data_IF_575182533234
#
_entry.id   IF_575182533234
#
_cell.length_a   1.000
_cell.length_b   1.000
_cell.length_c   1.000
_cell.angle_alpha   90.00
_cell.angle_beta   90.00
_cell.angle_gamma   90.00
#
_symmetry.space_group_name_H-M   'P 1'
#
loop_
_entity.id
_entity.type
_entity.pdbx_description
1 polymer ?
#
# COMPACT_ATOMS: atom_id res chain seq x y z
N UNK A 1 15.04 -8.17 37.89
CA UNK A 1 15.37 -7.56 36.06
C UNK A 1 16.53 -7.60 35.58
N UNK A 2 17.60 -7.49 35.68
CA UNK A 2 18.81 -7.66 35.05
C UNK A 2 19.32 -9.45 34.97
N UNK A 3 18.75 -10.04 35.89
CA UNK A 3 18.95 -11.87 35.74
C UNK A 3 17.93 -12.72 35.04
N UNK A 4 16.63 -11.74 35.24
CA UNK A 4 15.72 -12.32 33.94
C UNK A 4 15.80 -12.35 32.64
N UNK A 5 16.72 -10.98 31.81
CA UNK A 5 17.37 -10.79 31.22
C UNK A 5 18.40 -11.56 30.62
N UNK A 6 19.25 -12.17 31.66
CA UNK A 6 20.01 -12.75 31.28
C UNK A 6 19.63 -14.50 31.43
N UNK A 7 18.85 -14.88 31.60
CA UNK A 7 17.71 -16.19 31.75
C UNK A 7 16.63 -16.29 30.31
N UNK A 8 16.22 -15.16 30.12
CA UNK A 8 15.65 -14.52 28.81
C UNK A 8 16.52 -15.21 27.69
N UNK A 9 18.03 -14.22 27.68
CA UNK A 9 18.89 -14.92 26.64
C UNK A 9 19.71 -16.21 26.36
N UNK A 10 19.61 -16.75 27.85
CA UNK A 10 20.24 -18.26 27.77
C UNK A 10 19.82 -19.28 27.20
N UNK A 11 17.88 -18.64 27.30
CA UNK A 11 16.95 -19.05 26.92
C UNK A 11 16.73 -19.45 25.67
N UNK A 12 16.84 -18.39 25.23
CA UNK A 12 16.79 -18.27 23.30
C UNK A 12 17.93 -18.79 22.59
N UNK A 13 19.26 -18.56 23.55
CA UNK A 13 20.61 -19.10 23.00
C UNK A 13 20.54 -20.80 22.90
N UNK A 14 19.58 -21.31 23.74
CA UNK A 14 19.53 -22.76 23.71
C UNK A 14 18.51 -22.74 22.77
N UNK A 15 17.48 -22.60 22.69
CA UNK A 15 16.67 -23.33 21.64
C UNK A 15 17.29 -22.85 19.87
N UNK A 16 17.69 -21.45 19.95
CA UNK A 16 18.79 -21.52 18.48
C UNK A 16 19.81 -22.94 18.57
N UNK A 17 20.86 -23.10 19.66
CA UNK A 17 21.17 -24.23 19.44
C UNK A 17 20.57 -25.74 18.93
N UNK A 18 19.20 -25.55 19.76
CA UNK A 18 18.30 -26.75 19.26
C UNK A 18 17.84 -26.52 17.97
N UNK A 19 17.54 -25.40 17.53
CA UNK A 19 17.34 -25.28 15.92
C UNK A 19 18.30 -26.07 15.06
N UNK A 20 19.39 -25.24 15.33
CA UNK A 20 20.42 -26.09 14.53
C UNK A 20 21.04 -28.09 14.98
N UNK A 21 20.76 -28.14 15.76
CA UNK A 21 20.68 -29.70 16.33
C UNK A 21 19.95 -30.68 15.45
N UNK A 22 18.59 -30.26 15.16
CA UNK A 22 17.52 -30.84 14.30
C UNK A 22 17.22 -30.38 13.10
N UNK A 23 18.34 -30.32 12.01
CA UNK A 23 18.40 -29.71 10.74
C UNK A 23 16.51 -30.75 9.87
N UNK A 24 16.43 -31.31 10.21
CA UNK A 24 14.70 -32.02 9.48
C UNK A 24 13.73 -30.82 10.08
N UNK A 25 13.58 -30.65 11.39
CA UNK A 25 12.64 -29.82 11.49
C UNK A 25 12.79 -28.81 11.60
N UNK A 26 14.12 -27.85 11.27
CA UNK A 26 14.39 -26.78 11.01
C UNK A 26 13.91 -26.34 9.98
N UNK A 27 14.72 -27.59 8.60
CA UNK A 27 13.87 -27.62 7.16
C UNK A 27 12.47 -26.99 6.99
N UNK A 28 11.97 -27.97 7.45
CA UNK A 28 10.31 -28.27 7.67
C UNK A 28 9.98 -26.60 7.96
N UNK A 29 10.14 -26.07 9.38
CA UNK A 29 9.52 -24.79 9.69
C UNK A 29 10.43 -23.42 8.45
N UNK A 30 11.77 -23.58 7.85
CA UNK A 30 11.81 -22.97 6.74
C UNK A 30 10.96 -23.03 5.79
N UNK A 31 10.63 -24.52 5.15
CA UNK A 31 9.93 -24.50 4.21
C UNK A 31 8.80 -24.22 4.26
N UNK A 32 7.99 -23.87 5.77
CA UNK A 32 6.50 -23.79 5.39
C UNK A 32 6.31 -22.36 5.90
N UNK A 33 7.81 -21.50 6.31
CA UNK A 33 7.48 -20.19 6.29
C UNK A 33 7.92 -19.66 4.99
N UNK A 34 8.44 -20.14 4.30
CA UNK A 34 8.45 -19.87 2.30
C UNK A 34 7.36 -20.13 1.76
N UNK A 35 6.77 -20.77 2.19
CA UNK A 35 5.39 -21.21 1.43
C UNK A 35 4.38 -20.48 1.51
N UNK A 36 4.49 -19.77 3.15
CA UNK A 36 3.37 -18.51 3.65
C UNK A 36 3.82 -17.37 2.86
N UNK A 37 5.19 -17.16 2.87
CA UNK A 37 5.28 -15.69 1.95
C UNK A 37 5.19 -15.98 0.44
N UNK A 38 5.34 -17.39 -0.04
CA UNK A 38 5.09 -16.93 -1.29
C UNK A 38 3.78 -17.06 -1.36
N UNK A 39 3.09 -18.13 -0.41
CA UNK A 39 1.46 -17.89 -1.11
C UNK A 39 0.71 -16.36 -1.27
N UNK A 40 1.31 -15.17 -0.24
CA UNK A 40 0.49 -14.07 -0.31
C UNK A 40 1.34 -13.19 -1.12
N UNK A 41 2.62 -13.57 -1.76
CA UNK A 41 3.05 -12.96 -2.69
C UNK A 41 2.33 -13.20 -4.28
N UNK A 42 1.96 -14.57 -4.41
CA UNK A 42 1.14 -15.04 -5.68
C UNK A 42 -0.05 -14.20 -5.03
N UNK A 43 -0.76 -14.62 -3.84
CA UNK A 43 -2.22 -13.82 -3.99
C UNK A 43 -2.02 -12.14 -4.69
N UNK A 44 -1.16 -11.55 -3.84
CA UNK A 44 -0.93 -10.22 -4.28
C UNK A 44 -0.48 -10.05 -5.97
N UNK A 45 0.18 -10.99 -6.31
CA UNK A 45 0.45 -10.99 -8.14
C UNK A 45 -0.83 -11.62 -8.46
N UNK A 46 -1.72 -12.07 -8.00
CA UNK A 46 -3.17 -12.49 -8.86
C UNK A 46 -3.37 -11.29 -8.48
N UNK A 47 -3.78 -10.34 -7.56
CA UNK A 47 -4.58 -9.09 -7.54
C UNK A 47 -4.14 -8.31 -8.52
N UNK A 48 -3.07 -7.68 -8.54
CA UNK A 48 -2.41 -6.83 -9.56
C UNK A 48 -3.17 -7.65 -11.08
N UNK A 49 -2.88 -8.65 -11.20
CA UNK A 49 -2.83 -8.76 -12.90
C UNK A 49 -4.81 -8.89 -13.11
N UNK A 50 -5.33 -9.44 -12.19
CA UNK A 50 -6.60 -9.25 -11.89
C UNK A 50 -7.79 -7.85 -12.09
N UNK A 51 -6.33 -6.72 -11.42
CA UNK A 51 -6.86 -5.56 -11.11
C UNK A 51 -6.75 -4.85 -12.76
N UNK A 52 -5.34 -5.76 -13.75
CA UNK A 52 -4.53 -4.55 -14.13
C UNK A 52 -3.52 -3.42 -13.83
N UNK A 53 -3.66 -2.90 -12.63
CA UNK A 53 -3.25 -2.26 -12.02
C UNK A 53 -2.01 -2.42 -11.50
N UNK A 54 -0.68 -1.66 -11.20
CA UNK A 54 0.01 -1.75 -10.66
C UNK A 54 0.41 -1.52 -9.19
N UNK A 55 -0.97 -1.14 -8.56
CA UNK A 55 -1.30 -0.80 -7.33
C UNK A 55 -2.54 -1.26 -6.84
N UNK A 56 -2.98 -2.13 -7.25
CA UNK A 56 -4.52 -2.71 -7.04
C UNK A 56 -5.52 -2.19 -5.74
N UNK A 57 -4.66 -1.83 -4.86
CA UNK A 57 -5.15 -1.50 -3.44
C UNK A 57 -3.98 -0.54 -2.81
N UNK A 58 -4.72 0.82 -2.81
CA UNK A 58 -3.91 2.28 -2.20
C UNK A 58 -5.08 3.14 -0.63
N UNK A 59 -4.31 3.89 0.13
CA UNK A 59 -4.90 4.42 1.00
C UNK A 59 -5.08 6.07 0.49
N UNK A 60 -5.56 6.69 1.41
CA UNK A 60 -6.53 8.04 1.19
C UNK A 60 -5.28 8.70 2.71
N UNK A 61 -4.36 9.61 1.59
CA UNK A 61 -3.16 9.87 3.08
C UNK A 61 -4.11 11.53 3.55
N UNK A 62 -4.53 12.39 2.55
CA UNK A 62 -5.26 13.72 2.40
C UNK A 62 -6.68 14.15 2.52
N UNK A 63 -6.98 15.21 3.37
CA UNK A 63 -8.37 15.41 2.96
C UNK A 63 -8.79 16.25 1.78
N UNK A 64 -8.09 15.98 0.96
CA UNK A 64 -8.71 16.81 -0.61
C UNK A 64 -9.57 16.34 -1.27
N UNK A 65 -9.94 14.49 -1.20
CA UNK A 65 -11.17 14.45 -1.60
C UNK A 65 -12.32 13.89 -0.55
N UNK A 66 -12.52 15.42 0.10
CA UNK A 66 -13.43 15.37 0.94
C UNK A 66 -14.52 16.08 0.20
N UNK A 67 -16.18 15.66 0.25
CA UNK A 67 -16.83 14.90 1.56
C UNK A 67 -16.53 13.52 0.29
N UNK A 68 -16.01 13.01 -0.63
CA UNK A 68 -16.24 11.83 -1.44
C UNK A 68 -15.78 10.87 -0.32
N UNK A 69 -14.06 11.13 -0.11
CA UNK A 69 -13.24 10.29 0.70
C UNK A 69 -12.54 10.86 1.77
N UNK A 70 -12.74 10.27 3.09
CA UNK A 70 -12.04 10.72 3.95
C UNK A 70 -10.18 10.27 4.13
N UNK A 71 -9.72 10.91 4.98
CA UNK A 71 -8.21 10.63 5.24
C UNK A 71 -8.43 8.80 5.82
N UNK A 72 -7.65 8.17 5.56
CA UNK A 72 -7.94 6.56 6.33
C UNK A 72 -8.63 5.51 5.18
N UNK A 73 -9.46 6.04 4.45
CA UNK A 73 -10.36 5.21 3.55
C UNK A 73 -9.14 4.15 2.39
N UNK A 74 -9.59 2.75 2.29
CA UNK A 74 -8.77 2.08 1.51
C UNK A 74 -9.40 2.32 -0.18
N UNK A 75 -8.85 2.52 -0.91
CA UNK A 75 -9.47 1.90 -2.31
C UNK A 75 -8.77 1.08 -2.83
N UNK A 76 -10.04 0.67 -3.53
CA UNK A 76 -9.49 -0.46 -4.85
C UNK A 76 -9.80 -0.05 -6.37
N UNK A 77 -8.64 -0.18 -6.45
CA UNK A 77 -8.09 0.40 -7.97
C UNK A 77 -8.47 -0.94 -9.04
N UNK A 78 -9.09 -0.45 -10.76
CA UNK A 78 -9.41 -1.31 -11.33
C UNK A 78 -8.73 -0.37 -13.05
N UNK A 79 -8.19 -0.84 -13.77
CA UNK A 79 -7.86 -0.53 -14.72
C UNK A 79 -8.35 -1.18 -15.83
N UNK A 80 -9.38 -0.20 -15.98
CA UNK A 80 -10.44 -1.21 -17.20
C UNK A 80 -9.96 -0.67 -18.57
N UNK A 81 -8.67 0.14 -19.07
CA UNK A 81 -8.27 0.62 -20.46
C UNK A 81 -8.63 2.17 -20.80
N UNK A 82 -8.52 2.07 -21.62
CA UNK A 82 -7.92 3.87 -22.05
C UNK A 82 -8.99 4.81 -22.03
N UNK A 83 -9.77 5.20 -21.40
CA UNK A 83 -10.47 5.97 -21.26
C UNK A 83 -11.30 5.72 -20.11
N UNK A 84 -10.90 6.59 -18.73
CA UNK A 84 -11.28 7.74 -17.71
C UNK A 84 -12.11 8.14 -17.98
N UNK A 85 -13.34 8.56 -17.81
CA UNK A 85 -14.40 9.68 -17.76
C UNK A 85 -14.04 10.80 -16.99
N UNK A 86 -15.05 11.91 -17.21
CA UNK A 86 -15.18 12.73 -16.46
C UNK A 86 -15.93 12.18 -15.11
N UNK A 87 -15.34 12.80 -13.97
CA UNK A 87 -16.39 12.34 -12.88
C UNK A 87 -15.38 11.14 -12.56
N UNK A 88 -14.97 10.60 -13.00
CA UNK A 88 -14.49 9.52 -12.73
C UNK A 88 -12.98 9.74 -11.51
N UNK A 89 -12.79 9.22 -10.28
CA UNK A 89 -12.15 9.28 -9.19
C UNK A 89 -10.71 8.47 -10.07
N UNK A 90 -9.35 8.69 -10.20
CA UNK A 90 -8.63 8.43 -10.22
C UNK A 90 -7.35 8.22 -9.76
N UNK A 91 -6.41 7.59 -9.51
CA UNK A 91 -5.11 7.28 -8.91
C UNK A 91 -4.12 7.59 -9.96
N UNK A 92 -3.37 8.26 -9.72
CA UNK A 92 -2.03 8.90 -10.84
C UNK A 92 -1.02 9.24 -10.11
N UNK A 93 -0.04 8.83 -10.65
CA UNK A 93 1.89 8.52 -10.36
C UNK A 93 2.14 10.14 -10.99
N UNK A 94 2.50 10.84 -10.40
CA UNK A 94 3.68 11.79 -11.32
C UNK A 94 5.05 11.82 -11.18
N UNK A 95 5.90 11.90 -12.34
CA UNK A 95 7.34 11.85 -12.29
C UNK A 95 7.72 12.86 -11.55
N UNK A 96 8.97 11.87 -10.62
CA UNK A 96 9.38 13.09 -9.55
C UNK A 96 8.53 13.01 -8.11
N UNK A 97 7.59 12.62 -7.87
CA UNK A 97 6.88 12.32 -6.86
C UNK A 97 6.44 10.31 -6.21
N UNK A 98 6.92 10.12 -5.26
CA UNK A 98 7.26 8.63 -4.94
C UNK A 98 5.50 8.14 -4.36
N UNK A 99 4.75 9.48 -3.91
CA UNK A 99 3.67 9.21 -3.34
C UNK A 99 2.29 9.11 -4.28
N UNK A 100 1.43 8.44 -5.01
CA UNK A 100 0.60 8.71 -5.97
C UNK A 100 -0.36 9.50 -4.98
N UNK A 101 -1.52 10.43 -6.32
CA UNK A 101 -2.19 11.09 -6.03
C UNK A 101 -3.75 10.74 -6.04
N UNK A 102 -4.95 11.02 -5.61
CA UNK A 102 -6.33 10.32 -6.07
C UNK A 102 -7.18 11.48 -5.80
N UNK A 103 -7.30 11.82 -6.50
CA UNK A 103 -8.16 13.19 -7.51
C UNK A 103 -9.07 12.66 -8.77
N UNK A 104 -10.45 13.72 -8.98
CA UNK A 104 -11.42 13.37 -9.67
C UNK A 104 -11.24 14.30 -11.14
N UNK A 105 -11.61 13.32 -11.91
CA UNK A 105 -11.31 13.67 -13.60
C UNK A 105 -12.22 15.13 -13.63
N UNK A 106 -11.81 16.22 -13.93
CA UNK A 106 -13.04 17.48 -14.89
C UNK A 106 -12.82 17.52 -15.60
N UNK A 107 -11.89 16.93 -16.89
CA UNK A 107 -11.89 17.33 -18.47
C UNK A 107 -11.26 16.54 -18.96
N UNK A 108 -11.59 15.73 -20.30
CA UNK A 108 -10.86 15.31 -21.45
C UNK A 108 -10.98 16.22 -22.49
N UNK A 109 -9.21 16.35 -22.65
CA UNK A 109 -8.95 16.53 -23.60
C UNK A 109 -7.85 15.73 -24.72
N UNK A 110 -8.72 15.41 -26.35
CA UNK A 110 -7.21 15.51 -27.11
C UNK A 110 -6.73 15.92 -27.91
N UNK A 111 -5.52 15.78 -28.21
CA UNK A 111 -4.72 16.38 -28.43
C UNK A 111 -4.53 16.33 -30.00
N UNK A 112 -3.92 17.14 -30.80
CA UNK A 112 -3.63 16.74 -32.14
C UNK A 112 -3.34 15.18 -32.72
N UNK A 113 -2.67 14.74 -31.92
CA UNK A 113 -2.27 13.62 -32.36
C UNK A 113 -2.95 12.22 -32.08
N UNK A 114 -4.35 12.59 -31.49
CA UNK A 114 -5.69 11.98 -30.29
C UNK A 114 -5.05 11.43 -29.18
N UNK A 115 -3.71 11.92 -28.43
CA UNK A 115 -3.74 11.12 -27.45
C UNK A 115 -4.81 11.69 -26.44
N UNK A 116 -5.52 11.10 -25.68
CA UNK A 116 -5.98 11.85 -24.79
C UNK A 116 -5.37 12.22 -23.05
N UNK A 117 -5.51 13.43 -22.39
CA UNK A 117 -4.87 14.14 -21.64
C UNK A 117 -6.19 14.43 -20.65
N UNK A 118 -5.96 14.37 -19.09
CA UNK A 118 -7.16 14.79 -18.37
C UNK A 118 -6.40 15.88 -17.59
N UNK A 119 -7.79 16.37 -17.12
CA UNK A 119 -7.48 17.42 -15.88
C UNK A 119 -8.37 16.96 -14.86
N UNK A 120 -7.30 16.98 -13.46
CA UNK A 120 -7.83 16.79 -12.26
C UNK A 120 -8.20 17.61 -11.50
N UNK A 121 -8.88 17.63 -10.25
CA UNK A 121 -8.82 18.35 -9.47
C UNK A 121 -9.38 17.13 -8.00
N UNK A 122 -9.03 17.76 -6.47
CA UNK A 122 -9.40 17.03 -5.51
C UNK A 122 -10.61 18.54 -5.31
N UNK A 123 -12.10 17.30 -4.80
CA UNK A 123 -13.27 17.67 -4.37
C UNK A 123 -13.02 18.86 -3.43
N UNK A 124 -12.17 18.84 -2.04
CA UNK A 124 -11.96 19.64 -1.50
C UNK A 124 -11.05 20.76 -1.65
N UNK A 125 -10.21 20.88 -2.88
CA UNK A 125 -9.48 21.67 -3.35
C UNK A 125 -9.94 23.12 -4.38
N UNK A 126 -9.58 24.15 -4.12
CA UNK A 126 -10.37 25.24 -4.72
C UNK A 126 -9.38 25.58 -5.84
N UNK A 127 -8.38 24.94 -6.26
CA UNK A 127 -7.63 24.92 -7.81
C UNK A 127 -7.85 23.85 -8.22
N UNK A 128 -6.85 23.62 -9.55
CA UNK A 128 -7.00 22.07 -10.38
C UNK A 128 -5.63 21.77 -9.95
N UNK A 129 -5.23 20.65 -10.47
CA UNK A 129 -4.05 20.11 -10.21
C UNK A 129 -2.90 20.52 -11.28
N UNK A 130 -2.97 21.34 -12.41
CA UNK A 130 -2.28 21.99 -12.80
C UNK A 130 -0.47 21.79 -12.68
N UNK A 131 -0.64 22.72 -11.10
CA UNK A 131 0.47 22.97 -10.56
C UNK A 131 1.40 21.74 -9.48
N UNK A 132 0.59 20.54 -10.16
CA UNK A 132 1.05 19.60 -9.34
C UNK A 132 1.80 18.04 -10.51
N UNK A 133 1.31 18.71 -11.94
CA UNK A 133 1.72 18.21 -12.69
C UNK A 133 3.49 18.28 -13.26
N UNK A 134 4.01 17.38 -13.54
CA UNK A 134 5.31 17.38 -14.00
C UNK A 134 5.83 18.14 -14.73
N UNK A 135 6.85 18.91 -15.09
CA UNK A 135 7.30 19.88 -16.22
C UNK A 135 6.51 20.51 -16.55
N UNK A 136 5.64 20.97 -15.54
CA UNK A 136 4.70 22.52 -15.75
C UNK A 136 3.73 22.25 -16.80
N UNK A 137 3.43 20.49 -17.59
CA UNK A 137 2.31 20.25 -18.04
C UNK A 137 0.75 20.56 -17.71
N UNK A 138 -0.04 21.15 -18.45
CA UNK A 138 -1.08 21.33 -17.92
C UNK A 138 -2.02 20.33 -17.81
N UNK A 139 -1.66 19.47 -18.48
CA UNK A 139 -2.79 18.09 -18.52
C UNK A 139 -1.71 16.73 -18.48
N UNK A 140 -2.88 15.96 -17.67
CA UNK A 140 -2.01 14.72 -17.55
C UNK A 140 -2.21 13.90 -18.53
N UNK A 141 -1.27 12.83 -18.63
CA UNK A 141 -1.26 12.05 -19.74
C UNK A 141 -2.15 10.42 -18.98
N UNK A 142 -2.62 9.70 -19.88
CA UNK A 142 -3.54 8.77 -19.33
C UNK A 142 -2.75 7.69 -19.38
N UNK A 143 -1.39 7.18 -19.87
CA UNK A 143 0.02 6.36 -19.13
C UNK A 143 0.09 6.88 -17.74
N UNK A 144 -0.01 8.01 -17.08
CA UNK A 144 0.18 8.34 -15.54
C UNK A 144 -0.66 7.78 -14.60
N UNK A 145 -2.15 7.07 -15.44
CA UNK A 145 -2.96 6.64 -14.39
C UNK A 145 -2.48 4.91 -14.11
N UNK A 146 -2.52 4.95 -12.97
CA UNK A 146 -2.89 3.45 -12.17
C UNK A 146 -3.33 2.90 -12.19
N UNK A 147 -5.03 3.45 -11.84
CA UNK A 147 -6.49 2.39 -11.92
C UNK A 147 -7.41 3.47 -11.56
N UNK A 148 -9.16 3.47 -12.24
CA UNK A 148 -10.02 4.02 -11.41
C UNK A 148 -10.44 3.60 -9.98
N UNK A 149 -10.80 3.99 -8.86
CA UNK A 149 -11.32 3.40 -7.61
C UNK A 149 -12.77 3.18 -7.75
N UNK A 150 -12.92 2.03 -7.60
CA UNK A 150 -14.41 1.22 -7.82
C UNK A 150 -15.18 0.87 -6.40
N UNK A 151 -14.16 0.19 -5.51
CA UNK A 151 -14.97 -0.27 -4.52
C UNK A 151 -14.06 0.70 -3.09
N UNK A 152 -14.67 1.05 -1.64
CA UNK A 152 -13.81 1.99 -1.00
C UNK A 152 -14.15 1.44 0.46
N UNK A 153 -13.42 1.20 1.17
CA UNK A 153 -13.67 0.80 2.76
C UNK A 153 -13.32 1.82 3.66
N UNK A 154 -14.10 2.08 4.46
CA UNK A 154 -13.95 3.67 5.00
C UNK A 154 -13.23 3.39 6.47
N UNK A 155 -12.48 4.22 6.71
CA UNK A 155 -11.77 4.47 8.00
C UNK A 155 -10.42 3.40 8.01
N UNK A 156 -10.80 2.14 7.58
CA UNK A 156 -9.69 0.73 7.34
C UNK A 156 -8.62 1.05 7.46
N UNK A 157 -7.99 1.91 6.37
CA UNK A 157 -6.79 2.27 6.10
C UNK A 157 -5.65 3.46 7.43
N UNK A 158 -6.89 3.56 8.60
CA UNK A 158 -5.94 4.40 9.56
C UNK A 158 -5.32 3.63 10.47
N UNK A 159 -5.28 1.69 10.34
CA UNK A 159 -4.53 1.21 10.87
C UNK A 159 -3.32 1.21 10.24
N UNK A 160 -3.11 1.48 9.05
CA UNK A 160 -1.81 1.47 8.20
C UNK A 160 -1.24 2.94 8.47
N UNK A 161 -2.24 3.85 8.86
CA UNK A 161 -1.85 5.23 8.99
C UNK A 161 -0.84 5.69 10.38
N UNK A 162 -1.63 4.75 11.29
CA UNK A 162 -1.08 4.92 12.33
C UNK A 162 0.25 4.16 13.08
N UNK A 163 0.13 2.82 12.05
CA UNK A 163 1.55 2.16 12.16
C UNK A 163 2.85 3.02 11.57
N UNK A 164 2.74 3.56 10.04
CA UNK A 164 4.04 4.36 9.56
C UNK A 164 3.87 5.66 10.35
N UNK A 165 2.78 6.34 10.79
CA UNK A 165 3.09 7.60 12.01
C UNK A 165 3.59 7.47 12.92
N UNK A 166 3.72 6.25 13.87
CA UNK A 166 4.12 6.36 14.90
C UNK A 166 5.22 4.52 15.15
N UNK A 167 6.32 5.32 14.43
CA UNK A 167 6.61 4.07 14.88
C UNK A 167 7.55 2.95 16.23
N UNK A 168 7.11 3.48 17.41
CA UNK A 168 7.58 2.84 18.36
C UNK A 168 5.80 2.29 18.30
N UNK A 169 4.78 2.35 17.77
CA UNK A 169 3.60 1.17 17.91
C UNK A 169 4.23 0.22 17.01
N UNK A 170 4.69 0.49 16.13
CA UNK A 170 4.81 -0.63 14.86
C UNK A 170 5.94 -1.49 15.42
N UNK A 171 7.51 -0.95 15.82
CA UNK A 171 8.10 -1.98 16.82
C UNK A 171 7.78 -2.60 17.88
N UNK A 172 6.77 -1.98 18.63
CA UNK A 172 6.60 -2.60 19.51
C UNK A 172 5.15 -4.06 19.69
N UNK A 173 4.92 -3.61 18.92
CA UNK A 173 3.98 -4.80 18.20
C UNK A 173 4.74 -6.04 17.49
N UNK A 174 5.95 -5.55 16.49
CA UNK A 174 6.97 -6.37 16.42
C UNK A 174 7.81 -7.01 17.34
N UNK A 175 8.10 -7.08 18.02
CA UNK A 175 8.51 -6.96 19.24
C UNK A 175 7.82 -8.31 20.09
N UNK A 176 6.40 -7.90 19.98
CA UNK A 176 5.67 -8.65 20.90
C UNK A 176 5.17 -9.88 20.35
N UNK A 177 4.86 -9.47 19.07
CA UNK A 177 4.72 -11.08 18.18
C UNK A 177 6.09 -12.06 18.25
N UNK A 178 7.11 -11.59 17.91
CA UNK A 178 8.59 -12.28 17.80
C UNK A 178 8.40 -12.79 19.31
N UNK A 179 8.46 -12.01 20.91
CA UNK A 179 8.45 -12.69 21.62
C UNK A 179 7.48 -14.01 22.74
N UNK A 180 5.64 -13.61 22.09
CA UNK A 180 4.99 -14.49 21.81
C UNK A 180 5.15 -16.09 20.90
N UNK A 181 5.77 -15.76 20.04
CA UNK A 181 6.51 -16.92 18.77
C UNK A 181 7.59 -17.40 20.02
N UNK A 182 7.95 -16.77 20.44
CA UNK A 182 9.68 -17.49 21.01
C UNK A 182 8.74 -18.36 22.01
N UNK A 183 7.49 -17.70 23.13
CA UNK A 183 7.63 -18.03 24.40
C UNK A 183 6.11 -19.41 23.96
N UNK A 184 5.81 -18.93 22.89
CA UNK A 184 4.77 -20.22 22.78
C UNK A 184 5.01 -21.75 22.03
N UNK A 185 6.45 -21.64 21.94
CA UNK A 185 7.03 -23.08 21.54
C UNK A 185 7.61 -24.26 22.60
N UNK A 186 6.31 -24.08 23.40
CA UNK A 186 6.06 -25.23 24.64
C UNK A 186 4.98 -26.01 24.39
#
# INVERSE_FOLDING_TARGET
MLNDIKKLGASAWREVQHFFRRPRDAVHTVLSLCCIILSALMLWKVLVLAAGSPSPVVVVLSGSMLPAFSRGDILFLLDHGPKAAVGDIVVFKVEGRDIPIVHRVLNLHANSAGEMRLLTKGDNNNVDDRGLYANKDLWLKDSSIMGTTVVYLPYVGQVTILLNDYPVIKWTLIGGMIALALLGYE
#
